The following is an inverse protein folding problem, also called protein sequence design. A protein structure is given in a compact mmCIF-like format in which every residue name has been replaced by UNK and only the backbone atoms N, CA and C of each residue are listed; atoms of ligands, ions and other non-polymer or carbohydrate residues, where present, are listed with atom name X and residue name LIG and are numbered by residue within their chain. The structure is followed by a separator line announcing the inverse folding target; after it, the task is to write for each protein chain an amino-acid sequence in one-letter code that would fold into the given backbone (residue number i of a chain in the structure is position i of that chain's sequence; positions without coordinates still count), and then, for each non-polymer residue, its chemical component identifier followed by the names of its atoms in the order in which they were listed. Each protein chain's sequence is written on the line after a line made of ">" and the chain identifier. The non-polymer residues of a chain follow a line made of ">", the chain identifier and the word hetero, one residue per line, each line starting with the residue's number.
data_IF_110283987218
#
_entry.id   IF_110283987218
#
_cell.length_a   1.000
_cell.length_b   1.000
_cell.length_c   1.000
_cell.angle_alpha   90.00
_cell.angle_beta   90.00
_cell.angle_gamma   90.00
#
_symmetry.space_group_name_H-M   'P 1'
#
loop_
_entity.id
_entity.type
_entity.pdbx_description
1 polymer ?
#
# COMPACT_ATOMS: atom_id res chain seq x y z
N UNK A 1 -10.93 18.79 -12.42
CA UNK A 1 -10.15 17.18 -12.03
C UNK A 1 -11.73 16.13 -11.98
N UNK A 2 -12.19 15.00 -12.04
CA UNK A 2 -13.59 14.07 -11.77
C UNK A 2 -12.88 13.05 -10.91
N UNK A 3 -14.01 13.07 -10.24
CA UNK A 3 -13.68 11.65 -9.38
C UNK A 3 -12.79 10.57 -9.77
N UNK A 4 -13.20 10.01 -10.71
CA UNK A 4 -12.25 8.71 -11.28
C UNK A 4 -10.87 9.46 -11.47
N UNK A 5 -10.65 10.86 -11.75
CA UNK A 5 -9.39 11.16 -12.25
C UNK A 5 -8.61 11.08 -10.81
N UNK A 6 -9.21 12.09 -9.51
CA UNK A 6 -8.90 11.94 -8.30
C UNK A 6 -8.40 10.76 -7.68
N UNK A 7 -9.50 9.54 -8.01
CA UNK A 7 -9.16 8.42 -7.65
C UNK A 7 -8.39 7.68 -8.38
N UNK A 8 -7.77 7.58 -9.21
CA UNK A 8 -6.89 7.29 -10.16
C UNK A 8 -5.54 7.84 -10.01
N UNK A 9 -5.42 9.23 -9.74
CA UNK A 9 -4.18 9.81 -9.54
C UNK A 9 -3.72 9.18 -7.83
N UNK A 10 -4.40 9.11 -7.39
CA UNK A 10 -4.40 8.71 -5.91
C UNK A 10 -3.87 7.19 -5.68
N UNK A 11 -3.99 6.59 -6.37
CA UNK A 11 -3.90 5.28 -6.49
C UNK A 11 -2.50 5.28 -7.43
N UNK A 12 -2.05 6.14 -8.80
CA UNK A 12 -0.72 6.00 -9.02
C UNK A 12 0.21 6.87 -8.09
N UNK A 13 -0.50 7.53 -6.95
CA UNK A 13 0.81 8.28 -6.42
C UNK A 13 0.90 7.71 -5.03
N UNK A 14 0.23 6.62 -4.94
CA UNK A 14 -0.15 5.35 -3.59
C UNK A 14 1.01 4.52 -3.75
N UNK A 15 1.19 3.96 -5.23
CA UNK A 15 1.48 2.74 -5.86
C UNK A 15 3.38 3.74 -6.00
N UNK A 16 3.83 4.79 -6.38
CA UNK A 16 4.74 4.84 -6.63
C UNK A 16 5.19 5.72 -5.11
N UNK A 17 4.44 5.35 -4.02
CA UNK A 17 4.97 5.42 -2.19
C UNK A 17 5.54 3.82 -1.86
N UNK A 18 4.90 2.84 -2.61
CA UNK A 18 5.54 1.57 -2.28
C UNK A 18 6.52 1.05 -3.25
N UNK A 19 6.60 1.87 -4.15
CA UNK A 19 7.93 1.73 -4.72
C UNK A 19 8.67 1.88 -4.32
N UNK A 20 9.02 3.28 -3.97
CA UNK A 20 10.19 4.04 -3.08
C UNK A 20 10.57 2.97 -1.82
N UNK A 21 9.51 3.12 -0.88
CA UNK A 21 9.94 2.34 0.68
C UNK A 21 10.39 0.74 -0.31
N UNK A 22 9.71 -0.22 -1.20
CA UNK A 22 10.98 -0.95 -1.94
C UNK A 22 12.18 -0.72 -2.03
N UNK A 23 12.50 0.19 -2.82
CA UNK A 23 13.65 0.51 -2.93
C UNK A 23 14.48 0.44 -1.33
N UNK A 24 14.20 1.72 -0.65
CA UNK A 24 14.79 2.44 0.46
C UNK A 24 14.92 0.59 1.50
N UNK A 25 13.82 -0.43 1.40
CA UNK A 25 13.90 -1.87 2.12
C UNK A 25 15.00 -2.83 1.89
N UNK A 26 15.46 -2.40 -0.34
CA UNK A 26 16.39 -3.25 -0.43
C UNK A 26 17.71 -2.47 -0.05
N UNK A 27 17.57 -1.43 0.36
CA UNK A 27 19.35 -0.59 0.01
C UNK A 27 19.56 -1.00 2.21
N UNK A 28 19.16 -1.75 2.91
CA UNK A 28 19.25 -2.25 4.23
C UNK A 28 20.91 -3.23 4.30
N UNK A 29 22.10 -2.55 4.36
CA UNK A 29 23.13 -3.19 5.04
C UNK A 29 23.69 -3.68 5.91
N UNK A 30 23.95 -2.45 6.74
CA UNK A 30 24.25 -2.74 8.20
C UNK A 30 23.20 -2.23 9.44
N UNK A 31 23.08 -2.69 10.58
CA UNK A 31 22.68 -2.17 11.48
C UNK A 31 22.29 -0.75 11.72
N UNK A 32 22.89 0.41 11.72
CA UNK A 32 22.60 1.64 11.20
C UNK A 32 21.88 1.92 10.14
N UNK A 33 21.96 1.37 8.99
CA UNK A 33 21.17 1.53 7.86
C UNK A 33 19.48 1.38 8.27
N UNK A 34 19.23 0.01 8.88
CA UNK A 34 18.51 -0.57 9.19
C UNK A 34 17.66 0.52 10.20
N UNK A 35 18.05 0.95 11.05
CA UNK A 35 17.27 1.22 11.77
C UNK A 35 17.02 3.21 10.89
N UNK A 36 17.64 3.62 10.63
CA UNK A 36 17.12 4.59 10.03
C UNK A 36 16.29 4.66 8.76
N UNK A 37 16.10 3.36 7.69
CA UNK A 37 15.25 3.02 7.14
C UNK A 37 14.09 2.90 7.71
N UNK A 38 14.08 2.02 8.91
CA UNK A 38 12.95 1.72 9.84
C UNK A 38 11.91 3.12 10.06
N UNK A 39 12.82 3.98 10.65
CA UNK A 39 12.26 5.31 11.04
C UNK A 39 11.97 5.97 9.43
N UNK A 40 12.59 6.40 9.01
CA UNK A 40 12.12 7.00 7.54
C UNK A 40 10.73 6.27 6.76
N UNK A 41 11.03 5.02 6.85
CA UNK A 41 9.51 4.05 6.52
C UNK A 41 8.24 4.14 7.31
N UNK A 42 8.67 4.11 8.94
CA UNK A 42 7.56 4.69 9.55
C UNK A 42 6.90 6.13 9.40
N UNK A 43 7.78 6.65 9.07
CA UNK A 43 7.29 8.01 8.95
C UNK A 43 6.28 8.52 7.30
N UNK A 44 6.68 7.78 5.99
CA UNK A 44 6.14 7.63 5.26
C UNK A 44 4.87 6.86 5.39
N UNK A 45 4.74 6.01 5.96
CA UNK A 45 3.90 5.39 6.28
C UNK A 45 2.45 6.03 6.52
N UNK A 46 2.96 7.04 8.04
CA UNK A 46 2.23 8.20 8.39
C UNK A 46 1.84 9.62 7.60
N UNK A 47 2.80 10.11 6.93
CA UNK A 47 2.56 11.42 6.26
C UNK A 47 2.24 11.05 4.95
N UNK A 48 2.44 9.99 4.53
CA UNK A 48 1.93 10.08 2.93
C UNK A 48 0.86 8.77 2.69
N UNK A 49 1.32 7.80 3.02
CA UNK A 49 0.39 6.75 3.23
C UNK A 49 -1.27 6.24 3.29
N UNK A 50 -0.83 6.65 4.97
CA UNK A 50 -2.19 6.86 5.83
C UNK A 50 -3.12 7.94 4.64
N UNK A 51 -2.77 8.98 4.47
CA UNK A 51 -3.61 9.99 4.31
C UNK A 51 -3.67 9.68 2.53
N UNK A 52 -3.19 8.89 1.48
CA UNK A 52 -3.21 8.34 0.39
C UNK A 52 -4.33 7.14 0.67
N UNK A 53 -4.22 6.17 1.31
CA UNK A 53 -5.05 4.88 1.70
C UNK A 53 -6.60 5.23 1.90
N UNK A 54 -6.53 6.33 2.75
CA UNK A 54 -7.42 6.65 3.34
C UNK A 54 -8.31 7.67 2.00
N UNK A 55 -7.55 8.14 1.07
CA UNK A 55 -8.35 9.01 0.06
C UNK A 55 -8.59 8.04 -0.84
N UNK A 56 -7.85 6.74 -1.56
CA UNK A 56 -8.48 5.56 -2.08
C UNK A 56 -9.72 5.08 -1.48
N UNK A 57 -9.45 4.98 -0.15
CA UNK A 57 -10.76 4.34 0.16
C UNK A 57 -12.37 4.99 0.10
N UNK A 58 -11.86 6.82 0.27
CA UNK A 58 -13.13 7.35 0.40
C UNK A 58 -13.94 7.94 -1.27
N UNK A 59 -13.07 7.60 -2.12
CA UNK A 59 -13.06 8.03 -3.54
C UNK A 59 -13.42 6.80 -4.14
N UNK A 60 -12.98 5.56 -4.00
CA UNK A 60 -13.24 4.06 -3.92
C UNK A 60 -14.87 4.01 -3.71
N UNK A 61 -15.08 3.92 -2.29
CA UNK A 61 -16.24 4.05 -1.86
C UNK A 61 -17.36 5.13 -2.69
N UNK A 62 -17.26 5.98 -2.91
CA UNK A 62 -17.98 7.13 -3.77
C UNK A 62 -17.89 6.24 -5.26
N UNK A 63 -17.07 6.71 -5.84
CA UNK A 63 -17.18 5.31 -7.19
C UNK A 63 -18.16 4.14 -7.01
N UNK A 64 -17.87 3.26 -6.24
CA UNK A 64 -18.70 2.19 -6.20
C UNK A 64 -20.02 2.62 -6.26
N UNK A 65 -20.43 3.15 -5.00
CA UNK A 65 -21.68 3.80 -4.61
C UNK A 65 -22.19 4.22 -5.80
N UNK A 66 -21.95 5.23 -6.49
CA UNK A 66 -22.26 5.95 -7.79
C UNK A 66 -22.42 4.78 -8.74
N UNK A 67 -21.78 3.95 -8.85
CA UNK A 67 -21.58 2.82 -10.01
C UNK A 67 -22.96 1.65 -9.61
N UNK A 68 -23.82 1.35 -8.75
CA UNK A 68 -24.20 0.66 -7.75
C UNK A 68 -25.61 0.51 -8.76
N UNK A 69 -26.20 -1.23 -9.34
CA UNK A 69 -25.37 -2.05 -8.85
C UNK A 69 -24.29 -2.38 -9.63
N UNK A 70 -23.24 -2.61 -8.79
CA UNK A 70 -22.13 -2.75 -9.44
C UNK A 70 -21.64 -4.46 -10.42
N UNK A 71 -21.05 -4.38 -11.31
CA UNK A 71 -20.84 -5.89 -12.34
C UNK A 71 -20.19 -6.19 -11.45
N UNK A 72 -20.13 -8.04 -11.74
CA UNK A 72 -19.39 -8.75 -10.90
C UNK A 72 -17.62 -8.80 -11.25
N UNK A 73 -17.37 -8.09 -12.39
CA UNK A 73 -15.68 -7.73 -12.55
C UNK A 73 -15.47 -6.47 -12.33
N UNK A 74 -16.13 -5.10 -11.70
CA UNK A 74 -15.91 -4.20 -10.94
C UNK A 74 -15.63 -4.88 -9.64
N UNK A 75 -16.43 -5.80 -8.83
CA UNK A 75 -16.80 -6.28 -7.77
C UNK A 75 -15.27 -7.18 -7.19
N UNK A 76 -15.28 -7.83 -8.22
CA UNK A 76 -13.19 -8.83 -8.47
C UNK A 76 -12.50 -7.42 -8.51
N UNK A 77 -12.29 -6.57 -8.98
CA UNK A 77 -11.62 -5.21 -8.78
C UNK A 77 -11.39 -5.04 -7.52
N UNK A 78 -12.73 -3.91 -6.78
CA UNK A 78 -12.81 -4.35 -5.62
C UNK A 78 -11.70 -4.53 -4.55
N UNK A 79 -12.28 -6.33 -4.49
CA UNK A 79 -11.75 -6.99 -3.94
C UNK A 79 -10.03 -6.69 -3.97
N UNK A 80 -9.68 -7.07 -4.93
CA UNK A 80 -8.10 -7.04 -5.19
C UNK A 80 -7.62 -5.79 -4.65
N UNK A 81 -8.29 -4.50 -5.18
CA UNK A 81 -7.54 -3.29 -4.10
C UNK A 81 -7.61 -3.45 -2.83
N UNK A 82 -8.43 -3.87 -2.56
CA UNK A 82 -8.91 -3.92 -0.83
C UNK A 82 -7.32 -4.82 -0.05
N UNK A 83 -7.57 -5.82 -0.48
CA UNK A 83 -6.33 -6.73 -0.10
C UNK A 83 -5.15 -5.71 0.05
N UNK A 84 -4.92 -5.09 -0.62
CA UNK A 84 -3.42 -3.84 -1.19
C UNK A 84 -3.82 -3.11 0.50
N UNK A 85 -4.90 -2.57 0.50
CA UNK A 85 -5.23 -1.52 1.33
C UNK A 85 -5.18 -2.47 3.12
N UNK A 86 -5.63 -3.85 3.10
CA UNK A 86 -5.69 -4.46 4.30
C UNK A 86 -4.19 -4.46 4.16
N UNK A 87 -3.00 -4.99 3.56
CA UNK A 87 -1.87 -5.43 4.10
C UNK A 87 -0.82 -4.28 3.90
N UNK A 88 -1.41 -3.13 3.58
CA UNK A 88 -0.67 -1.38 3.91
C UNK A 88 -1.15 -1.29 5.55
N UNK A 89 -1.91 -1.63 5.71
CA UNK A 89 -2.39 -1.24 7.07
C UNK A 89 -1.41 -2.43 8.11
N UNK A 90 -1.37 -3.23 7.76
CA UNK A 90 -0.51 -4.70 8.75
C UNK A 90 0.85 -4.14 8.39
N UNK A 91 1.63 -3.81 7.26
CA UNK A 91 2.72 -3.39 7.05
C UNK A 91 3.17 -1.96 8.02
N UNK A 92 2.08 -0.88 7.89
CA UNK A 92 1.99 0.39 9.22
C UNK A 92 2.38 -0.20 10.75
N UNK A 93 1.44 -1.59 10.78
CA UNK A 93 1.92 -2.19 12.17
C UNK A 93 2.72 -2.48 12.18
N UNK A 94 3.79 -3.28 11.08
CA UNK A 94 5.22 -4.33 11.19
C UNK A 94 5.60 -3.20 11.49
N UNK A 95 6.20 -1.94 10.67
CA UNK A 95 7.24 -0.84 10.80
C UNK A 95 7.20 -0.23 12.42
N UNK A 96 5.81 -0.04 12.88
CA UNK A 96 5.87 0.87 13.77
C UNK A 96 6.58 -0.06 14.94
N UNK A 97 5.86 -1.67 15.18
CA UNK A 97 6.81 -2.56 15.90
C UNK A 97 8.20 -2.30 15.79
N UNK A 98 8.92 -2.87 14.34
CA UNK A 98 10.35 -2.44 13.91
C UNK A 98 11.09 -1.53 14.40
N UNK A 99 10.44 -0.15 14.54
CA UNK A 99 11.10 1.07 14.86
C UNK A 99 10.94 0.72 16.13
N UNK A 100 10.48 0.25 17.10
CA UNK A 100 10.36 0.03 18.84
C UNK A 100 11.20 -1.00 19.10
N UNK A 101 11.48 -1.55 18.34
CA UNK A 101 12.30 -2.74 18.60
C UNK A 101 13.69 -2.49 18.82
N UNK A 102 14.51 -2.98 20.26
CA UNK A 102 15.83 -3.21 20.38
C UNK A 102 16.38 -3.93 20.02
N UNK A 103 15.78 -5.21 20.01
CA UNK A 103 16.73 -6.69 20.00
C UNK A 103 16.64 -7.12 18.57
N UNK A 104 17.84 -7.24 17.77
CA UNK A 104 18.25 -7.77 16.43
C UNK A 104 17.20 -9.13 16.14
N UNK A 105 17.20 -10.16 16.78
CA UNK A 105 16.90 -11.25 16.36
C UNK A 105 14.56 -10.73 16.09
N UNK A 106 14.19 -10.31 17.07
CA UNK A 106 13.03 -9.52 16.61
C UNK A 106 13.22 -8.26 15.28
N UNK A 107 13.78 -7.50 14.96
CA UNK A 107 14.20 -6.68 13.85
C UNK A 107 13.79 -7.55 12.81
N UNK A 108 14.93 -8.38 12.51
CA UNK A 108 15.08 -9.50 11.66
C UNK A 108 13.91 -10.21 11.24
N UNK A 109 13.46 -10.66 12.06
CA UNK A 109 11.82 -10.90 11.72
C UNK A 109 10.35 -10.45 11.66
N UNK A 110 10.59 -9.16 11.83
CA UNK A 110 9.91 -7.61 11.88
C UNK A 110 10.35 -7.56 9.64
N UNK A 111 11.23 -7.34 10.08
CA UNK A 111 11.80 -7.11 8.23
C UNK A 111 11.72 -8.13 6.94
N UNK A 112 11.46 -9.93 7.68
CA UNK A 112 11.04 -10.68 7.07
C UNK A 112 9.42 -10.55 6.12
N UNK A 113 8.77 -10.11 7.72
CA UNK A 113 7.29 -10.34 7.84
C UNK A 113 7.08 -8.81 6.47
N UNK A 114 7.50 -7.58 6.60
CA UNK A 114 7.65 -6.52 5.94
C UNK A 114 7.68 -6.96 4.94
N UNK A 115 8.93 -7.44 4.81
CA UNK A 115 9.02 -8.24 2.75
C UNK A 115 7.71 -9.27 2.07
N UNK A 116 7.01 -9.69 3.00
CA UNK A 116 5.97 -10.40 2.91
C UNK A 116 4.94 -10.01 2.48
N UNK A 117 4.67 -8.74 2.82
CA UNK A 117 3.82 -7.63 2.48
C UNK A 117 3.63 -7.23 1.01
N UNK A 118 4.72 -7.41 0.09
CA UNK A 118 4.47 -7.64 -1.12
C UNK A 118 4.35 -8.70 -2.00
N UNK A 119 3.70 -9.55 -1.38
CA UNK A 119 3.19 -10.44 -1.78
C UNK A 119 1.90 -9.96 -2.39
N UNK A 120 1.32 -8.91 -2.00
CA UNK A 120 -0.05 -7.94 -1.95
C UNK A 120 0.18 -7.59 -3.78
N UNK A 121 1.20 -7.36 -4.50
CA UNK A 121 1.54 -6.73 -5.75
C UNK A 121 0.60 -7.32 -6.92
N UNK A 122 0.77 -8.61 -7.06
CA UNK A 122 -0.13 -9.08 -8.06
C UNK A 122 -1.51 -8.81 -7.88
N UNK A 123 -2.11 -8.86 -6.60
CA UNK A 123 -3.59 -8.06 -6.41
C UNK A 123 -3.80 -6.72 -6.88
N UNK A 124 -2.99 -5.79 -6.44
CA UNK A 124 -2.57 -4.14 -7.12
C UNK A 124 -2.58 -4.39 -8.75
N UNK A 125 -1.73 -5.21 -8.97
CA UNK A 125 -1.34 -5.08 -10.54
C UNK A 125 -2.95 -5.78 -11.13
N UNK A 126 -3.51 -6.72 -11.05
CA UNK A 126 -4.89 -7.25 -11.52
C UNK A 126 -5.64 -6.22 -10.92
N UNK A 127 -6.32 -5.42 -9.63
CA UNK A 127 -7.40 -4.45 -10.13
C UNK A 127 -6.73 -3.01 -11.16
N UNK A 128 -5.47 -2.91 -11.23
CA UNK A 128 -5.01 -1.59 -12.30
C UNK A 128 -5.39 -2.29 -13.79
N UNK A 129 -5.09 -3.98 -13.85
CA UNK A 129 -5.42 -3.68 -15.64
C UNK A 129 -6.93 -3.88 -15.63
N UNK A 130 -7.82 -4.38 -14.94
CA UNK A 130 -9.12 -4.80 -14.81
C UNK A 130 -9.66 -2.95 -14.90
N UNK A 131 -9.01 -2.35 -14.24
CA UNK A 131 -9.27 -1.08 -14.15
C UNK A 131 -9.27 -0.45 -15.65
N UNK A 132 -8.20 -0.67 -16.20
CA UNK A 132 -7.63 0.21 -17.87
C UNK A 132 -8.28 -0.62 -18.56
N UNK A 133 -8.45 -2.08 -18.42
CA UNK A 133 -9.84 -2.55 -19.39
C UNK A 133 -11.24 -2.83 -18.98
N UNK A 134 -11.48 -1.62 -18.11
CA UNK A 134 -13.03 -1.08 -17.71
C UNK A 134 -13.25 0.68 -18.05
N UNK A 135 -12.21 1.01 -18.38
CA UNK A 135 -12.12 2.51 -19.31
C UNK A 135 -11.84 2.40 -20.40
N UNK A 136 -11.67 1.05 -21.15
CA UNK A 136 -11.24 1.31 -22.79
C UNK A 136 -12.43 0.29 -23.61
#
# INVERSE_FOLDING_TARGET
>A
MTLLQLHAAAVCTWMGVISAETVLELMQRDPASRRFIAAVHGWIDILFEGPLVALVLITGAMLLARTWPASPLLLTKVAAGMVGVIVNVICIVLVRLRVKASDDARVLTLTKQIRLTGLAIPFGLYALVVGFGYLH
#
